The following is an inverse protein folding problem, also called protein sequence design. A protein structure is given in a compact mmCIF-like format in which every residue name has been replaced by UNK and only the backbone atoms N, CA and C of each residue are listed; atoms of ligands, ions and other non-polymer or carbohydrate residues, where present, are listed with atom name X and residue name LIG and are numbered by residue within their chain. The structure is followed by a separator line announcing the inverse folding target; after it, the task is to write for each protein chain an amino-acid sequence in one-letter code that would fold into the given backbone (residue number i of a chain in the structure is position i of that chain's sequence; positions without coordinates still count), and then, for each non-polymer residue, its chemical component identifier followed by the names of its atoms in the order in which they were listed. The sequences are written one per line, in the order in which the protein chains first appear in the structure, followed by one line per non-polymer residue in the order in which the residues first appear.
data_IF_596685219977
#
_entry.id   IF_596685219977
#
_cell.length_a   1.000
_cell.length_b   1.000
_cell.length_c   1.000
_cell.angle_alpha   90.00
_cell.angle_beta   90.00
_cell.angle_gamma   90.00
#
_symmetry.space_group_name_H-M   'P 1'
#
loop_
_entity.id
_entity.type
_entity.pdbx_description
1 polymer ?
#
# COMPACT_ATOMS: atom_id res chain seq x y z
N UNK A 1 -15.81 -7.29 2.40
CA UNK A 1 -14.95 -7.85 1.39
C UNK A 1 -13.90 -8.76 2.96
N UNK A 2 -13.62 -9.60 2.50
CA UNK A 2 -12.57 -10.40 3.17
C UNK A 2 -11.04 -9.73 2.90
N UNK A 3 -10.32 -9.90 3.65
CA UNK A 3 -8.92 -10.17 3.72
C UNK A 3 -8.73 -10.16 2.17
N UNK A 4 -9.16 -11.92 1.99
CA UNK A 4 -8.55 -12.46 0.80
C UNK A 4 -8.38 -11.58 -0.50
N UNK A 5 -9.82 -11.43 -0.91
CA UNK A 5 -10.87 -10.94 -1.49
C UNK A 5 -9.77 -9.56 -1.94
N UNK A 6 -9.46 -8.43 -0.70
CA UNK A 6 -8.54 -7.86 -0.87
C UNK A 6 -7.46 -7.33 -1.47
N UNK A 7 -6.91 -8.59 -0.75
CA UNK A 7 -5.03 -9.12 -1.50
C UNK A 7 -5.53 -9.95 -2.88
N UNK A 8 -6.22 -10.29 -3.43
CA UNK A 8 -6.35 -10.48 -4.73
C UNK A 8 -6.84 -9.68 -5.73
N UNK A 9 -7.58 -8.06 -4.51
CA UNK A 9 -6.81 -6.90 -5.96
C UNK A 9 -5.72 -6.46 -5.85
N UNK A 10 -5.21 -6.52 -4.68
CA UNK A 10 -4.01 -6.01 -4.96
C UNK A 10 -2.87 -6.35 -5.82
N UNK A 11 -3.18 -8.14 -6.25
CA UNK A 11 -2.08 -9.12 -6.86
C UNK A 11 -3.20 -8.55 -8.26
N UNK A 12 -4.37 -8.64 -8.28
CA UNK A 12 -4.77 -8.12 -9.91
C UNK A 12 -4.10 -6.35 -10.18
N UNK A 13 -3.98 -5.70 -9.31
CA UNK A 13 -3.53 -4.15 -9.69
C UNK A 13 -2.21 -3.98 -10.02
N UNK A 14 -1.69 -5.25 -9.45
CA UNK A 14 0.01 -5.27 -9.96
C UNK A 14 0.37 -5.53 -10.77
N UNK A 15 -1.08 -6.06 -12.21
CA UNK A 15 -0.24 -5.97 -13.63
C UNK A 15 -0.19 -4.93 -14.25
N UNK A 16 -1.08 -3.98 -14.12
CA UNK A 16 -0.68 -2.50 -14.50
C UNK A 16 0.25 -1.48 -14.36
N UNK A 17 1.71 -2.29 -13.12
CA UNK A 17 2.66 -2.08 -12.67
C UNK A 17 3.33 -1.43 -14.08
N UNK A 18 4.01 -0.07 -13.35
CA UNK A 18 5.05 0.05 -15.04
C UNK A 18 6.49 0.10 -13.88
N UNK A 19 6.97 -1.08 -14.63
CA UNK A 19 8.72 -1.31 -13.75
C UNK A 19 9.27 -1.90 -14.84
N UNK A 20 9.36 -1.13 -15.34
CA UNK A 20 10.70 -1.44 -16.81
C UNK A 20 11.97 -1.93 -16.02
N UNK A 21 12.44 -1.14 -14.79
CA UNK A 21 13.90 -1.19 -14.35
C UNK A 21 13.89 -2.43 -13.49
N UNK A 22 13.02 -2.00 -12.32
CA UNK A 22 13.23 -3.37 -11.85
C UNK A 22 12.39 -4.52 -11.92
N UNK A 23 11.96 -4.48 -12.64
CA UNK A 23 11.07 -5.96 -13.18
C UNK A 23 10.06 -6.13 -12.10
N UNK A 24 10.38 -5.50 -10.92
CA UNK A 24 9.44 -5.93 -9.59
C UNK A 24 8.00 -5.16 -9.53
N UNK A 25 7.03 -6.01 -9.69
CA UNK A 25 5.34 -5.27 -9.96
C UNK A 25 4.90 -5.38 -8.73
N UNK A 26 4.58 -4.42 -7.91
CA UNK A 26 3.62 -3.74 -6.76
C UNK A 26 1.94 -3.85 -7.02
N UNK A 27 1.13 -4.31 -6.45
CA UNK A 27 0.13 -3.64 -6.88
C UNK A 27 -0.62 -3.56 -4.92
N UNK A 28 -1.06 -2.68 -5.03
CA UNK A 28 -1.69 -2.13 -3.77
C UNK A 28 -3.40 -2.30 -3.64
N UNK A 29 -4.09 -2.83 -3.02
CA UNK A 29 -5.92 -2.30 -3.12
C UNK A 29 -5.82 -1.66 -1.08
N UNK A 30 -6.36 -0.47 -1.13
CA UNK A 30 -6.89 0.37 -0.11
C UNK A 30 -8.24 0.51 0.10
N UNK A 31 -9.17 0.22 0.96
CA UNK A 31 -10.34 -0.03 1.48
C UNK A 31 -10.25 0.71 2.67
N UNK A 32 -11.74 1.74 2.05
CA UNK A 32 -11.66 3.07 2.83
C UNK A 32 -12.37 2.32 3.95
N UNK A 33 -13.04 3.08 5.04
CA UNK A 33 -13.95 2.84 5.91
C UNK A 33 -15.36 2.54 6.14
N UNK A 34 -15.78 3.24 4.16
CA UNK A 34 -17.70 2.81 4.32
C UNK A 34 -17.47 2.28 2.87
N UNK A 35 -16.26 1.01 2.61
CA UNK A 35 -16.13 -0.19 1.90
C UNK A 35 -15.83 0.06 0.63
N UNK A 36 -15.27 1.25 0.30
CA UNK A 36 -14.65 1.74 -0.97
C UNK A 36 -13.81 0.93 -0.92
N UNK A 37 -12.67 0.52 -2.53
CA UNK A 37 -11.55 0.25 -3.04
C UNK A 37 -10.76 0.85 -3.79
N UNK A 38 -9.42 1.72 -3.18
CA UNK A 38 -8.86 1.93 -4.15
C UNK A 38 -7.77 1.31 -4.71
N UNK A 39 -7.37 0.92 -5.68
CA UNK A 39 -5.95 0.34 -6.32
C UNK A 39 -5.20 0.66 -6.71
N UNK A 40 -4.09 0.61 -6.81
CA UNK A 40 -2.43 1.32 -6.98
C UNK A 40 -1.42 0.24 -7.46
N UNK A 41 -0.53 0.85 -8.22
CA UNK A 41 0.18 0.09 -8.72
C UNK A 41 1.83 0.70 -8.36
N UNK A 42 2.98 0.31 -8.48
CA UNK A 42 4.21 0.72 -8.94
C UNK A 42 4.25 1.52 -10.16
N UNK A 43 4.89 2.83 -10.21
CA UNK A 43 5.15 3.34 -11.56
C UNK A 43 6.74 4.20 -11.34
N UNK A 44 7.49 3.22 -11.92
CA UNK A 44 8.62 3.97 -11.70
C UNK A 44 9.24 4.78 -13.17
N UNK A 45 10.30 5.28 -12.76
CA UNK A 45 11.00 6.39 -14.00
C UNK A 45 12.20 6.48 -13.99
N UNK A 46 12.71 7.05 -15.23
CA UNK A 46 14.21 6.85 -15.44
C UNK A 46 14.87 7.59 -14.22
N UNK A 47 14.24 8.45 -13.83
CA UNK A 47 14.71 9.46 -12.55
C UNK A 47 14.05 8.63 -10.93
N UNK A 48 14.97 7.75 -10.84
CA UNK A 48 14.86 6.58 -9.98
C UNK A 48 13.77 7.58 -8.34
N UNK A 49 14.46 8.59 -8.14
CA UNK A 49 13.50 9.45 -7.04
C UNK A 49 12.73 9.80 -7.55
N UNK A 50 11.96 9.58 -8.24
CA UNK A 50 10.38 9.87 -8.98
C UNK A 50 9.57 8.75 -8.83
N UNK A 51 10.23 7.69 -8.82
CA UNK A 51 9.31 6.31 -8.62
C UNK A 51 8.47 6.41 -7.39
N UNK A 52 7.23 5.89 -7.95
CA UNK A 52 6.11 6.25 -6.74
C UNK A 52 5.83 4.77 -6.52
N UNK A 53 5.70 3.99 -5.57
CA UNK A 53 4.85 2.81 -4.80
C UNK A 53 3.91 2.54 -5.18
N UNK A 54 2.90 1.46 -4.61
CA UNK A 54 1.81 1.01 -5.53
C UNK A 54 0.55 1.43 -4.22
N UNK A 55 1.52 1.87 -3.02
CA UNK A 55 0.58 1.93 -1.60
C UNK A 55 0.38 3.46 -2.04
N UNK A 56 1.15 4.32 -2.03
CA UNK A 56 1.64 5.93 -2.43
C UNK A 56 0.38 5.90 -3.50
N UNK A 57 0.24 5.57 -4.74
CA UNK A 57 -0.84 5.37 -5.74
C UNK A 57 -1.97 5.01 -5.48
N UNK A 58 -2.23 4.14 -4.93
CA UNK A 58 -3.33 4.07 -3.90
C UNK A 58 -3.86 4.81 -3.06
N UNK A 59 -3.03 5.59 -2.08
CA UNK A 59 -3.27 6.54 -0.98
C UNK A 59 -3.82 8.09 -1.79
N UNK A 60 -3.38 8.47 -2.74
CA UNK A 60 -3.03 9.26 -3.32
C UNK A 60 -4.78 9.36 -4.13
N UNK A 61 -5.15 8.51 -4.89
CA UNK A 61 -5.82 8.45 -5.88
C UNK A 61 -6.75 8.51 -4.70
N UNK A 62 -7.13 7.83 -3.37
CA UNK A 62 -8.43 7.49 -2.93
C UNK A 62 -8.41 9.15 -1.99
N UNK A 63 -7.60 10.32 -1.86
CA UNK A 63 -7.42 11.15 -0.96
C UNK A 63 -7.98 12.46 -2.26
N UNK A 64 -7.49 12.17 -3.74
CA UNK A 64 -7.88 12.92 -4.27
C UNK A 64 -9.19 13.18 -4.85
N UNK A 65 -9.56 11.95 -4.62
CA UNK A 65 -11.43 11.19 -4.75
C UNK A 65 -11.97 11.90 -3.52
N UNK A 66 -11.50 12.46 -2.33
CA UNK A 66 -12.19 12.55 -1.11
C UNK A 66 -12.16 12.25 0.20
N UNK A 67 -11.48 10.35 -0.17
CA UNK A 67 -11.98 9.81 1.00
C UNK A 67 -10.51 9.68 1.81
N UNK A 68 -10.55 10.25 3.10
CA UNK A 68 -9.20 9.93 3.91
C UNK A 68 -9.16 9.39 5.17
N UNK A 69 -10.06 8.49 4.78
CA UNK A 69 -10.72 7.48 6.28
C UNK A 69 -10.55 6.04 6.02
N UNK A 70 -9.54 5.27 6.19
CA UNK A 70 -9.23 4.16 6.07
C UNK A 70 -8.87 2.98 6.74
N UNK A 71 -9.37 1.34 6.35
CA UNK A 71 -9.85 0.66 7.35
C UNK A 71 -8.27 -0.57 7.03
N UNK A 72 -8.19 -0.73 5.67
CA UNK A 72 -7.36 -1.89 5.56
C UNK A 72 -6.46 -1.64 3.91
N UNK A 73 -5.09 -1.84 3.52
CA UNK A 73 -4.84 -1.87 2.38
C UNK A 73 -4.00 -3.37 2.06
N UNK A 74 -3.82 -4.17 1.26
CA UNK A 74 -3.32 -5.01 0.91
C UNK A 74 -2.04 -4.99 -0.31
N UNK A 75 -1.51 -5.28 0.06
CA UNK A 75 0.22 -5.33 -0.88
C UNK A 75 0.59 -6.64 -0.96
N UNK A 76 0.75 -6.71 -2.85
CA UNK A 76 1.08 -7.87 -3.57
C UNK A 76 2.46 -7.41 -4.24
N UNK A 77 3.59 -8.27 -4.24
CA UNK A 77 4.68 -7.91 -5.10
C UNK A 77 5.13 -9.30 -5.54
N UNK A 78 5.69 -9.30 -6.78
CA UNK A 78 6.05 -10.37 -7.66
C UNK A 78 7.42 -9.69 -8.70
N UNK A 79 8.29 -10.70 -8.87
CA UNK A 79 9.18 -10.24 -9.63
C UNK A 79 9.23 -11.17 -10.68
N UNK A 80 8.27 -12.27 -10.41
CA UNK A 80 8.60 -13.64 -11.31
C UNK A 80 6.93 -13.96 -11.28
N UNK A 81 5.81 -13.06 -11.00
CA UNK A 81 4.75 -13.84 -11.10
C UNK A 81 3.69 -14.74 -10.06
N UNK A 82 4.70 -14.82 -8.90
CA UNK A 82 4.24 -15.49 -7.68
C UNK A 82 4.36 -14.27 -6.60
N UNK A 83 3.01 -14.68 -6.23
CA UNK A 83 2.88 -13.22 -5.38
C UNK A 83 2.88 -14.10 -3.70
N UNK A 84 3.12 -15.41 -3.77
CA UNK A 84 2.91 -15.51 -2.47
C UNK A 84 3.71 -15.24 -1.25
N UNK A 85 5.43 -14.63 -1.68
CA UNK A 85 6.01 -13.88 -0.56
C UNK A 85 5.72 -12.73 0.25
N UNK A 86 5.43 -12.27 0.69
CA UNK A 86 5.15 -10.55 1.67
C UNK A 86 6.22 -9.94 1.06
N UNK A 87 5.03 -8.77 0.52
CA UNK A 87 6.24 -7.65 -0.20
C UNK A 87 5.78 -6.11 0.86
N UNK A 88 6.52 -6.22 2.00
CA UNK A 88 6.64 -5.43 3.43
C UNK A 88 6.90 -4.18 2.43
N UNK A 89 5.33 -3.12 2.79
CA UNK A 89 5.92 -1.47 2.57
C UNK A 89 7.27 -0.87 2.70
N UNK A 90 7.12 -0.51 1.96
CA UNK A 90 8.36 0.63 2.09
C UNK A 90 8.37 1.51 3.61
N UNK A 91 9.49 2.46 4.11
CA UNK A 91 9.51 3.37 4.82
C UNK A 91 8.97 4.30 4.60
N UNK A 92 8.40 4.99 3.55
CA UNK A 92 7.98 5.94 3.05
C UNK A 92 6.98 6.08 2.70
N UNK A 93 6.51 4.65 2.38
CA UNK A 93 5.09 4.07 2.53
C UNK A 93 4.33 4.03 3.54
N UNK A 94 4.98 3.29 4.94
CA UNK A 94 4.42 3.19 6.19
C UNK A 94 4.11 5.29 6.40
N UNK A 95 4.93 6.01 6.58
CA UNK A 95 5.38 7.18 6.78
C UNK A 95 3.59 7.60 6.19
N UNK A 96 3.91 7.63 5.27
CA UNK A 96 2.94 8.36 4.29
C UNK A 96 1.13 7.50 5.04
N UNK A 97 1.33 6.53 4.98
CA UNK A 97 0.09 5.62 5.85
C UNK A 97 -0.38 6.30 7.60
N UNK A 98 0.84 6.50 7.85
CA UNK A 98 0.71 7.30 9.41
C UNK A 98 0.17 8.73 9.61
N UNK A 99 -0.04 9.56 8.30
CA UNK A 99 -0.59 10.49 8.34
C UNK A 99 -2.03 10.43 8.76
N UNK A 100 -2.67 9.29 7.46
CA UNK A 100 -4.10 9.20 7.98
C UNK A 100 -4.59 7.99 8.29
N UNK A 101 -3.43 6.88 9.08
CA UNK A 101 -4.03 5.91 9.50
C UNK A 101 -3.46 5.84 11.19
N UNK A 102 -3.98 4.89 12.33
CA UNK A 102 -3.75 5.03 13.64
C UNK A 102 -3.21 3.48 13.70
N UNK A 103 -2.36 3.51 15.06
CA UNK A 103 -1.96 1.96 15.16
C UNK A 103 -2.40 0.43 14.63
N UNK A 104 -3.58 1.02 14.76
CA UNK A 104 -4.65 -0.59 14.58
C UNK A 104 -4.70 -1.02 13.20
N UNK A 105 -4.70 -0.29 12.05
CA UNK A 105 -4.66 -0.20 10.75
C UNK A 105 -4.19 -1.21 10.10
N UNK A 106 -4.91 -2.19 9.53
CA UNK A 106 -4.61 -3.52 9.13
C UNK A 106 -3.94 -3.24 7.47
N UNK A 107 -2.83 -4.48 7.61
CA UNK A 107 -2.02 -4.14 6.32
C UNK A 107 -1.53 -6.28 6.36
N UNK A 108 -2.26 -6.20 4.61
CA UNK A 108 -2.74 -7.47 4.62
C UNK A 108 -1.67 -7.98 3.49
N UNK A 109 -0.64 -8.66 3.95
CA UNK A 109 0.43 -9.34 2.93
C UNK A 109 0.03 -10.74 2.77
N UNK A 110 1.19 -11.33 1.91
CA UNK A 110 0.66 -12.86 1.37
C UNK A 110 0.64 -13.88 2.77
N UNK A 111 1.80 -13.45 3.42
CA UNK A 111 1.71 -14.40 4.83
C UNK A 111 0.93 -14.36 6.27
N UNK A 112 0.75 -13.00 6.57
CA UNK A 112 -0.95 -12.63 7.50
C UNK A 112 -0.47 -11.19 7.18
N UNK A 113 -1.94 -11.23 7.79
CA UNK A 113 -2.09 -9.09 8.59
C UNK A 113 -1.04 -8.86 9.49
N UNK A 114 -1.16 -7.51 9.49
CA UNK A 114 -0.40 -6.51 10.31
C UNK A 114 -0.76 -5.72 10.84
N UNK A 115 -0.90 -5.06 12.25
CA UNK A 115 -0.99 -3.59 12.43
C UNK A 115 0.04 -2.78 12.04
N UNK A 116 -0.08 -1.44 11.74
CA UNK A 116 0.71 -0.62 11.37
C UNK A 116 1.72 -0.46 12.11
N UNK A 117 1.46 -0.17 13.69
CA UNK A 117 2.37 -0.19 15.08
C UNK A 117 3.27 -1.01 15.14
N UNK A 118 2.78 -2.72 14.51
CA UNK A 118 3.50 -3.70 14.45
C UNK A 118 4.56 -3.12 13.17
N UNK A 119 4.61 -2.90 12.13
CA UNK A 119 5.72 -2.31 11.11
C UNK A 119 6.57 -1.06 11.25
N UNK A 120 5.69 -0.24 11.86
CA UNK A 120 6.40 0.83 12.25
C UNK A 120 5.93 1.77 13.96
N UNK A 121 6.61 0.80 14.48
CA UNK A 121 6.03 1.21 16.18
C UNK A 121 6.13 2.67 16.53
N UNK A 122 7.39 2.98 16.33
CA UNK A 122 7.38 4.67 16.64
C UNK A 122 7.54 6.03 15.27
N UNK A 123 6.41 5.55 14.99
CA UNK A 123 5.85 6.62 13.91
C UNK A 123 6.30 7.91 14.43
N UNK A 124 6.97 9.07 13.02
CA UNK A 124 6.62 10.46 13.09
C UNK A 124 5.16 10.87 12.86
N UNK A 125 4.51 11.45 13.33
CA UNK A 125 2.92 12.20 13.18
C UNK A 125 3.09 13.63 13.67
N UNK A 126 1.87 14.14 13.13
CA UNK A 126 1.13 15.64 13.43
C UNK A 126 1.65 15.88 14.91
N UNK A 127 1.52 15.03 16.18
CA UNK A 127 1.31 15.35 17.25
C UNK A 127 2.69 15.09 17.61
N UNK A 128 4.17 15.30 16.51
CA UNK A 128 5.43 15.50 17.79
C UNK A 128 6.15 17.12 16.96
N UNK A 129 4.83 17.44 15.99
CA UNK A 129 4.91 18.74 15.82
C UNK A 129 4.29 19.83 16.74
N UNK A 130 3.89 19.55 17.54
CA UNK A 130 3.37 20.34 18.47
C UNK A 130 3.89 20.79 20.01
#
# INVERSE_FOLDING_TARGET
MTESELFSMAVNAAEESYSPYSRFRVGAALLTEDGRVFTGCNIENSSYSLTVCAERTAVFKAISEGFDKFRAIAVAGSADGDFSRPCTPCGACLQVLSEFCGDDFTIVLADRKYRLSELMPNRFTAANLK
#
